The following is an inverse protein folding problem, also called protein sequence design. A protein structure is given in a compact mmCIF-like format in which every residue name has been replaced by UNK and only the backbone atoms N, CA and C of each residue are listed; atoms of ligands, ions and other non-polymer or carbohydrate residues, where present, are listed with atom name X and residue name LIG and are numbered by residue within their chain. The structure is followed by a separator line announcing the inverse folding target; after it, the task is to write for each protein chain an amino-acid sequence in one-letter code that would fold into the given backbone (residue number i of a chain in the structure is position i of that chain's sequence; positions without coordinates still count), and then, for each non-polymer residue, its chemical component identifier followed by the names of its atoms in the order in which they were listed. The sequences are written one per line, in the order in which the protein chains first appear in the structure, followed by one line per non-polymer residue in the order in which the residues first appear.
data_IF_444575054100
#
_entry.id   IF_444575054100
#
_cell.length_a   1.000
_cell.length_b   1.000
_cell.length_c   1.000
_cell.angle_alpha   90.00
_cell.angle_beta   90.00
_cell.angle_gamma   90.00
#
_symmetry.space_group_name_H-M   'P 1'
#
loop_
_entity.id
_entity.type
_entity.pdbx_description
1 polymer ?
#
# COMPACT_ATOMS: atom_id res chain seq x y z
N UNK A 1 -1.81 35.97 -17.53
CA UNK A 1 -1.03 35.04 -16.85
C UNK A 1 -1.37 34.78 -15.63
N UNK A 2 -1.29 33.77 -14.92
CA UNK A 2 -1.75 33.30 -13.22
C UNK A 2 -0.34 33.36 -12.88
N UNK A 3 -0.41 33.84 -11.85
CA UNK A 3 0.80 34.23 -10.88
C UNK A 3 1.63 33.03 -10.28
N UNK A 4 0.85 31.30 -10.35
CA UNK A 4 1.31 30.37 -10.00
C UNK A 4 2.06 29.84 -10.76
N UNK A 5 2.23 29.95 -11.99
CA UNK A 5 2.90 29.57 -12.62
C UNK A 5 4.77 29.93 -12.47
N UNK A 6 5.16 31.36 -12.39
CA UNK A 6 6.28 31.74 -12.06
C UNK A 6 6.89 30.69 -10.27
N UNK A 7 6.22 30.51 -9.39
CA UNK A 7 7.22 29.86 -8.23
C UNK A 7 7.57 28.57 -8.87
N UNK A 8 7.62 27.80 -9.44
CA UNK A 8 7.88 26.49 -10.32
C UNK A 8 9.26 26.80 -10.78
N UNK A 9 9.87 27.66 -11.51
CA UNK A 9 10.58 27.45 -12.24
C UNK A 9 12.31 26.75 -11.53
N UNK A 10 12.36 26.93 -10.14
CA UNK A 10 14.25 26.51 -9.54
C UNK A 10 13.49 25.82 -8.35
N UNK A 11 12.97 24.30 -8.18
CA UNK A 11 13.17 24.25 -6.48
C UNK A 11 14.61 23.71 -6.83
N UNK A 12 15.13 24.12 -5.59
CA UNK A 12 16.46 23.88 -5.37
C UNK A 12 16.73 22.06 -5.29
N UNK A 13 16.99 21.42 -6.23
CA UNK A 13 17.10 19.54 -6.11
C UNK A 13 18.62 19.27 -5.38
N UNK A 14 18.68 19.49 -3.75
CA UNK A 14 19.92 19.17 -3.41
C UNK A 14 20.55 17.76 -4.49
N UNK A 15 22.08 17.82 -4.43
CA UNK A 15 22.65 17.14 -4.88
C UNK A 15 23.05 15.56 -4.14
N UNK A 16 22.45 14.76 -4.02
CA UNK A 16 22.76 13.37 -3.19
C UNK A 16 24.27 13.48 -3.11
N UNK A 17 24.96 13.22 -2.32
CA UNK A 17 26.61 11.90 -2.38
C UNK A 17 26.01 10.72 -3.01
N UNK A 18 27.01 9.73 -3.79
CA UNK A 18 26.82 8.87 -4.24
C UNK A 18 26.44 7.36 -3.17
N UNK A 19 26.72 6.99 -2.01
CA UNK A 19 26.02 6.52 -1.05
C UNK A 19 24.50 6.61 -1.06
N UNK A 20 24.04 7.50 -0.69
CA UNK A 20 22.69 8.20 -0.03
C UNK A 20 22.05 7.69 -1.89
N UNK A 21 22.52 8.13 -2.80
CA UNK A 21 22.19 7.79 -4.54
C UNK A 21 22.05 6.11 -4.33
N UNK A 22 23.29 5.86 -3.97
CA UNK A 22 22.82 3.72 -3.86
C UNK A 22 21.81 3.60 -3.01
N UNK A 23 21.47 3.90 -2.00
CA UNK A 23 20.50 3.53 -0.88
C UNK A 23 19.50 4.04 -1.44
N UNK A 24 19.13 5.03 -1.91
CA UNK A 24 17.85 5.44 -2.35
C UNK A 24 17.63 4.68 -3.76
N UNK A 25 18.31 4.33 -4.15
CA UNK A 25 18.29 3.15 -5.54
C UNK A 25 17.57 1.86 -4.88
N UNK A 26 18.58 1.61 -4.57
CA UNK A 26 18.24 0.12 -3.54
C UNK A 26 16.88 0.22 -2.80
N UNK A 27 16.40 1.51 -2.03
CA UNK A 27 15.16 1.31 -1.14
C UNK A 27 13.98 1.59 -2.61
N UNK A 28 14.34 2.04 -3.46
CA UNK A 28 12.79 1.96 -4.62
C UNK A 28 13.20 0.87 -5.72
N UNK A 29 13.73 0.11 -5.27
CA UNK A 29 14.13 -1.03 -6.41
C UNK A 29 13.19 -2.14 -5.79
N UNK A 30 13.31 -1.95 -4.37
CA UNK A 30 12.24 -2.97 -3.01
C UNK A 30 11.07 -2.56 -3.36
N UNK A 31 10.86 -1.44 -2.82
CA UNK A 31 9.55 -0.94 -3.02
C UNK A 31 9.34 -1.59 -4.41
N UNK A 32 9.39 -0.95 -5.40
CA UNK A 32 8.32 -1.56 -6.98
C UNK A 32 8.57 -3.16 -6.66
N UNK A 33 9.23 -4.38 -6.23
CA UNK A 33 9.08 -5.48 -5.44
C UNK A 33 7.94 -5.88 -4.37
N UNK A 34 8.02 -4.95 -3.74
CA UNK A 34 6.81 -4.93 -2.76
C UNK A 34 5.34 -4.69 -3.36
N UNK A 35 5.42 -3.52 -4.23
CA UNK A 35 4.21 -3.41 -4.70
C UNK A 35 3.92 -4.52 -5.88
N UNK A 36 4.65 -4.95 -6.21
CA UNK A 36 4.41 -6.31 -7.24
C UNK A 36 3.65 -7.48 -6.11
N UNK A 37 4.39 -7.53 -5.63
CA UNK A 37 3.80 -9.02 -3.91
C UNK A 37 2.25 -8.69 -4.19
N UNK A 38 1.93 -7.21 -3.48
CA UNK A 38 0.87 -6.99 -2.98
C UNK A 38 -0.15 -7.30 -4.37
N UNK A 39 0.21 -6.92 -5.39
CA UNK A 39 -0.62 -6.45 -6.80
C UNK A 39 -1.14 -8.24 -7.59
N UNK A 40 0.05 -9.10 -6.96
CA UNK A 40 0.43 -10.60 -7.44
C UNK A 40 -0.47 -11.33 -6.24
N UNK A 41 -0.48 -11.28 -4.75
CA UNK A 41 -1.09 -11.36 -4.11
C UNK A 41 -2.86 -11.26 -4.05
N UNK A 42 -2.81 -9.94 -4.97
CA UNK A 42 -4.41 -9.34 -4.56
C UNK A 42 -5.17 -9.83 -6.13
N UNK A 43 -4.43 -10.28 -6.71
CA UNK A 43 -4.84 -10.16 -8.12
C UNK A 43 -5.15 -12.36 -8.14
N UNK A 44 -4.89 -12.84 -7.11
CA UNK A 44 -4.80 -14.15 -7.34
C UNK A 44 -5.74 -14.52 -6.43
N UNK A 45 -6.13 -13.81 -5.02
CA UNK A 45 -7.73 -14.05 -4.08
C UNK A 45 -8.07 -13.83 -4.75
N UNK A 46 -8.45 -12.41 -5.54
CA UNK A 46 -9.42 -12.01 -6.47
C UNK A 46 -10.55 -12.90 -7.36
N UNK A 47 -9.24 -13.50 -8.22
CA UNK A 47 -9.46 -14.77 -9.11
C UNK A 47 -10.02 -15.87 -8.34
N UNK A 48 -9.07 -16.71 -7.38
CA UNK A 48 -9.79 -17.83 -6.83
C UNK A 48 -11.64 -17.26 -6.20
N UNK A 49 -11.82 -16.31 -6.11
CA UNK A 49 -12.82 -15.91 -5.28
C UNK A 49 -13.88 -16.00 -6.38
N UNK A 50 -13.49 -15.32 -7.67
CA UNK A 50 -14.04 -15.39 -8.70
C UNK A 50 -14.44 -16.81 -9.16
N UNK A 51 -13.40 -17.86 -9.32
CA UNK A 51 -13.61 -19.42 -9.97
C UNK A 51 -14.42 -20.08 -8.94
N UNK A 52 -13.81 -19.83 -7.27
CA UNK A 52 -14.77 -20.73 -6.57
C UNK A 52 -15.70 -20.17 -5.72
N UNK A 53 -16.13 -19.18 -5.63
CA UNK A 53 -16.72 -18.50 -4.97
C UNK A 53 -17.97 -17.76 -5.66
N UNK A 54 -18.00 -17.23 -7.15
CA UNK A 54 -18.75 -16.78 -8.63
C UNK A 54 -18.16 -15.14 -8.11
N UNK A 55 -17.85 -14.86 -7.37
CA UNK A 55 -17.56 -13.00 -7.07
C UNK A 55 -16.82 -12.36 -8.52
N UNK A 56 -18.07 -12.59 -9.25
CA UNK A 56 -17.52 -11.54 -10.65
C UNK A 56 -17.51 -10.17 -10.14
N UNK A 57 -18.14 -9.37 -9.36
CA UNK A 57 -17.49 -7.87 -8.67
C UNK A 57 -17.22 -7.95 -7.78
N UNK A 58 -16.21 -7.84 -6.88
CA UNK A 58 -16.00 -8.11 -6.08
C UNK A 58 -16.26 -6.66 -5.08
N UNK A 59 -15.80 -5.57 -5.94
CA UNK A 59 -16.34 -4.09 -5.24
C UNK A 59 -14.82 -3.59 -4.60
N UNK A 60 -15.28 -2.83 -3.85
CA UNK A 60 -13.71 -1.73 -3.46
C UNK A 60 -13.30 -2.26 -1.91
N UNK A 61 -14.13 -3.30 -0.84
CA UNK A 61 -13.97 -3.37 -0.08
C UNK A 61 -13.02 -4.99 -0.02
N UNK A 62 -13.69 -5.80 -0.67
CA UNK A 62 -12.85 -7.12 -1.29
C UNK A 62 -11.63 -7.07 -2.08
N UNK A 63 -11.46 -5.46 -3.06
CA UNK A 63 -10.43 -5.30 -3.57
C UNK A 63 -9.31 -4.68 -2.45
N UNK A 64 -9.76 -4.21 -1.26
CA UNK A 64 -8.85 -3.69 -0.37
C UNK A 64 -9.32 -4.82 0.77
N UNK A 65 -9.23 -6.44 0.81
CA UNK A 65 -9.21 -7.19 1.71
C UNK A 65 -8.45 -7.56 2.82
N UNK A 66 -7.04 -7.31 2.15
CA UNK A 66 -5.94 -7.04 3.25
C UNK A 66 -6.22 -6.22 4.79
N UNK A 67 -6.62 -4.98 4.30
CA UNK A 67 -7.15 -4.03 5.54
C UNK A 67 -8.49 -4.79 6.34
N UNK A 68 -9.40 -6.17 5.77
CA UNK A 68 -10.50 -6.31 6.85
C UNK A 68 -9.85 -7.47 7.40
N UNK A 69 -10.72 -7.85 8.75
CA UNK A 69 -10.44 -9.06 9.62
C UNK A 69 -11.34 -10.12 8.55
N UNK A 70 -10.85 -11.34 9.02
CA UNK A 70 -11.48 -12.45 8.61
C UNK A 70 -12.81 -12.86 7.98
N UNK A 71 -13.86 -12.20 9.18
CA UNK A 71 -15.32 -12.35 9.39
C UNK A 71 -15.48 -11.18 8.67
N UNK A 72 -15.02 -10.18 8.12
CA UNK A 72 -15.56 -8.89 7.52
C UNK A 72 -15.37 -9.51 5.90
N UNK A 73 -13.82 -10.09 5.77
CA UNK A 73 -14.14 -10.31 4.42
C UNK A 73 -14.90 -12.03 4.30
N UNK A 74 -15.22 -12.76 4.99
CA UNK A 74 -16.20 -13.56 4.59
C UNK A 74 -17.58 -13.23 4.83
N UNK A 75 -18.26 -12.30 5.24
CA UNK A 75 -19.40 -11.19 4.89
C UNK A 75 -19.50 -10.44 3.73
N UNK A 76 -18.41 -9.95 3.46
CA UNK A 76 -18.14 -9.43 1.87
C UNK A 76 -18.42 -10.18 0.97
N UNK A 77 -17.47 -11.63 0.71
CA UNK A 77 -17.73 -12.60 -0.01
C UNK A 77 -19.25 -13.13 -0.25
N UNK A 78 -19.68 -13.39 1.46
CA UNK A 78 -21.20 -13.47 1.21
C UNK A 78 -22.04 -12.55 0.50
N UNK A 79 -21.84 -11.18 0.55
CA UNK A 79 -22.86 -10.65 -0.20
C UNK A 79 -22.45 -10.33 -1.68
N UNK A 80 -21.33 -10.29 -1.93
CA UNK A 80 -20.91 -10.82 -3.23
C UNK A 80 -21.18 -11.76 -4.37
N UNK A 81 -21.66 -12.54 -3.27
CA UNK A 81 -21.87 -14.00 -4.26
C UNK A 81 -23.36 -13.85 -4.83
N UNK A 82 -23.62 -14.68 -6.24
CA UNK A 82 -24.58 -14.42 -6.81
C UNK A 82 -26.08 -14.86 -5.83
N UNK A 83 -27.14 -14.38 -6.04
CA UNK A 83 -28.35 -14.27 -5.01
C UNK A 83 -28.68 -16.01 -5.78
N UNK A 84 -28.86 -16.62 -4.65
CA UNK A 84 -30.21 -17.71 -4.79
C UNK A 84 -29.11 -18.90 -4.95
N UNK A 85 -27.58 -18.62 -5.18
CA UNK A 85 -26.69 -19.92 -4.60
C UNK A 85 -26.76 -20.42 -3.17
N UNK A 86 -26.28 -21.45 -3.12
CA UNK A 86 -26.67 -22.30 -1.93
C UNK A 86 -25.74 -21.68 -0.65
N UNK A 87 -26.17 -21.84 1.02
CA UNK A 87 -25.45 -21.08 1.83
C UNK A 87 -24.34 -21.77 1.64
N UNK A 88 -23.11 -20.80 1.88
CA UNK A 88 -21.85 -21.37 2.65
C UNK A 88 -22.45 -22.38 3.78
N UNK A 89 -21.08 -23.56 3.10
CA UNK A 89 -21.24 -24.84 3.88
C UNK A 89 -19.86 -24.51 5.40
N UNK A 90 -19.44 -25.28 6.31
CA UNK A 90 -18.41 -25.09 7.54
C UNK A 90 -17.57 -25.58 6.48
N UNK A 91 -17.48 -26.40 5.35
CA UNK A 91 -16.09 -26.37 4.61
C UNK A 91 -15.43 -25.14 4.15
N UNK A 92 -16.58 -24.89 3.14
CA UNK A 92 -16.27 -23.54 2.27
C UNK A 92 -15.76 -22.08 3.43
N UNK A 93 -16.30 -22.17 4.55
CA UNK A 93 -16.01 -21.08 5.81
C UNK A 93 -14.55 -21.09 6.00
N UNK A 94 -14.33 -22.40 6.00
CA UNK A 94 -12.65 -22.86 6.38
C UNK A 94 -11.60 -22.18 5.03
N UNK A 95 -12.21 -22.93 4.09
CA UNK A 95 -11.70 -21.94 2.88
C UNK A 95 -11.20 -21.15 2.64
N UNK A 96 -12.46 -19.71 2.70
CA UNK A 96 -12.42 -18.81 2.52
C UNK A 96 -11.18 -17.92 4.18
N UNK A 97 -10.81 -18.31 5.26
CA UNK A 97 -10.32 -17.93 6.20
C UNK A 97 -9.14 -18.58 6.00
N UNK A 98 -8.78 -19.61 5.42
CA UNK A 98 -7.53 -20.21 5.27
C UNK A 98 -6.92 -19.24 3.63
N UNK A 99 -7.62 -19.43 2.98
CA UNK A 99 -7.20 -18.84 1.44
C UNK A 99 -6.84 -16.83 2.28
N UNK A 100 -7.51 -16.38 2.69
CA UNK A 100 -8.03 -15.18 3.37
C UNK A 100 -6.82 -14.81 4.31
N UNK A 101 -6.24 -15.38 4.73
CA UNK A 101 -4.97 -15.74 5.89
C UNK A 101 -3.76 -15.61 4.82
N UNK A 102 -3.80 -16.80 3.84
CA UNK A 102 -2.88 -16.92 3.05
C UNK A 102 -2.61 -15.43 1.79
N UNK A 103 -3.57 -14.71 1.28
CA UNK A 103 -3.67 -13.91 0.77
C UNK A 103 -3.18 -13.02 1.28
N UNK A 104 -3.82 -12.28 2.83
CA UNK A 104 -3.71 -11.17 3.09
C UNK A 104 -2.38 -10.95 3.70
N UNK A 105 -1.91 -11.38 3.95
CA UNK A 105 -0.39 -11.73 5.10
C UNK A 105 0.70 -10.92 4.08
N UNK A 106 1.21 -11.44 2.77
CA UNK A 106 1.92 -11.01 1.95
C UNK A 106 1.39 -9.26 1.61
N UNK A 107 0.33 -9.03 1.41
CA UNK A 107 0.03 -7.87 1.12
C UNK A 107 0.36 -6.92 2.58
N UNK A 108 0.08 -7.09 3.73
CA UNK A 108 0.59 -6.43 5.04
C UNK A 108 1.54 -6.00 4.80
N UNK A 109 2.43 -7.50 5.11
CA UNK A 109 4.09 -7.86 4.98
C UNK A 109 4.97 -6.64 4.03
N UNK A 110 4.20 -6.65 2.87
CA UNK A 110 4.59 -5.70 1.47
C UNK A 110 4.40 -4.01 2.04
N UNK A 111 3.02 -4.14 2.78
CA UNK A 111 2.99 -2.64 3.30
C UNK A 111 3.57 -2.23 3.91
N UNK A 112 3.87 -2.70 5.22
CA UNK A 112 4.81 -2.65 6.25
C UNK A 112 6.16 -2.22 5.84
N UNK A 113 7.14 -3.07 5.23
CA UNK A 113 8.09 -3.17 4.59
C UNK A 113 7.72 -1.67 3.72
N UNK A 114 6.89 -1.47 3.07
CA UNK A 114 7.02 -0.37 2.46
C UNK A 114 7.40 1.11 3.17
N UNK A 115 6.17 0.93 3.92
CA UNK A 115 5.89 2.13 4.96
C UNK A 115 7.55 2.52 5.55
N UNK A 116 8.32 1.16 5.87
CA UNK A 116 9.22 1.38 6.64
C UNK A 116 10.30 2.05 5.55
N UNK A 117 10.70 1.52 3.82
CA UNK A 117 11.66 1.94 3.24
C UNK A 117 10.89 3.96 2.70
N UNK A 118 9.49 3.73 2.65
CA UNK A 118 9.49 5.11 2.25
C UNK A 118 9.70 6.16 3.48
N UNK A 119 9.85 6.34 4.95
CA UNK A 119 10.24 6.94 6.03
C UNK A 119 12.02 6.43 5.71
N UNK A 120 12.33 5.98 5.49
CA UNK A 120 14.27 5.83 5.05
C UNK A 120 13.83 6.77 3.85
N UNK A 121 13.76 6.32 3.06
CA UNK A 121 14.03 7.67 1.86
C UNK A 121 13.48 8.84 2.24
N UNK A 122 12.38 9.12 2.76
CA UNK A 122 12.00 10.56 3.29
C UNK A 122 13.50 11.07 4.11
N UNK A 123 13.99 10.24 4.92
CA UNK A 123 15.48 10.81 6.15
C UNK A 123 16.67 11.27 5.05
N UNK A 124 16.52 9.98 3.90
CA UNK A 124 17.62 10.17 2.88
C UNK A 124 17.71 11.77 2.06
N UNK A 125 16.42 12.24 1.93
CA UNK A 125 16.00 13.53 1.12
C UNK A 125 16.60 14.42 2.25
N UNK A 126 15.98 14.53 3.60
CA UNK A 126 16.25 15.42 4.30
C UNK A 126 17.91 15.75 4.79
N UNK A 127 18.46 14.49 4.48
CA UNK A 127 19.63 14.42 4.68
C UNK A 127 20.85 15.22 3.53
N UNK A 128 20.06 14.72 2.59
CA UNK A 128 20.22 15.47 1.13
C UNK A 128 20.73 16.93 0.89
N UNK A 129 19.73 17.33 1.66
CA UNK A 129 18.98 19.17 2.05
C UNK A 129 19.97 19.15 2.72
N UNK A 130 20.73 18.55 3.84
CA UNK A 130 21.32 19.07 5.27
C UNK A 130 20.24 19.82 6.73
N UNK A 131 19.14 19.25 6.48
CA UNK A 131 18.59 19.66 7.34
C UNK A 131 18.72 19.06 8.26
N UNK A 132 18.16 20.01 9.63
CA UNK A 132 18.65 19.90 10.98
C UNK A 132 17.17 18.81 11.97
N UNK A 133 17.46 18.51 12.50
CA UNK A 133 16.48 17.86 13.27
C UNK A 133 15.03 19.22 13.78
N UNK A 134 16.06 20.15 13.99
CA UNK A 134 14.92 21.53 14.20
C UNK A 134 14.19 21.57 13.49
N UNK A 135 14.68 22.18 11.81
CA UNK A 135 14.28 22.43 10.48
C UNK A 135 13.47 21.03 10.26
N UNK A 136 13.33 20.16 10.46
CA UNK A 136 12.95 19.22 10.27
C UNK A 136 11.18 18.86 11.12
N UNK A 137 11.53 19.13 12.64
CA UNK A 137 9.66 19.92 13.17
C UNK A 137 9.76 20.79 12.33
N UNK A 138 10.44 21.84 12.38
CA UNK A 138 9.48 22.85 11.97
C UNK A 138 8.90 23.04 10.46
N UNK A 139 9.36 22.02 9.94
CA UNK A 139 8.94 21.57 8.32
C UNK A 139 7.19 21.35 8.71
N UNK A 140 7.39 19.55 9.83
CA UNK A 140 6.20 19.08 10.04
C UNK A 140 5.15 19.76 10.65
N UNK A 141 5.57 20.72 11.98
CA UNK A 141 4.50 21.62 12.27
C UNK A 141 3.85 22.47 11.63
N UNK A 142 4.48 22.97 10.20
CA UNK A 142 3.92 23.87 9.52
C UNK A 142 3.52 22.91 8.06
N UNK A 143 3.46 21.98 8.00
CA UNK A 143 3.26 20.76 6.91
C UNK A 143 1.60 21.07 6.75
N UNK A 144 1.22 21.32 5.63
CA UNK A 144 0.18 21.44 4.71
C UNK A 144 -0.67 20.12 5.30
N UNK A 145 -2.17 20.19 4.98
CA UNK A 145 -3.00 18.46 6.00
C UNK A 145 -2.86 17.58 5.66
N UNK A 146 -2.26 17.51 3.61
CA UNK A 146 -1.90 16.41 2.98
C UNK A 146 -0.45 15.50 3.07
N UNK A 147 0.15 16.17 3.84
CA UNK A 147 1.77 15.40 4.18
C UNK A 147 1.54 14.11 4.61
N UNK A 148 2.21 12.87 3.95
CA UNK A 148 2.09 11.68 4.65
C UNK A 148 2.68 11.67 5.86
N UNK A 149 1.85 11.44 6.96
CA UNK A 149 3.01 11.15 8.15
C UNK A 149 3.10 9.65 8.22
N UNK A 150 4.64 9.74 8.96
CA UNK A 150 5.33 8.30 8.70
C UNK A 150 5.87 7.91 9.80
#
# INVERSE_FOLDING_TARGET
MSPVGVLMEKLPIATPTDETREEAEGSVRRLISLTATEREARRDTLDWLRVEFGVQKPGQKLEAFAALDADAFVEEVRKRRPKGEARLTPGSLRALRAGYGEGAAPIRDARAGAAALERRLSDLVNKAYGLTDEEINLLWDTAPPRMPRF
#
